data_IF_209222482936
#
_entry.id   IF_209222482936
#
_cell.length_a   1.000
_cell.length_b   1.000
_cell.length_c   1.000
_cell.angle_alpha   90.00
_cell.angle_beta   90.00
_cell.angle_gamma   90.00
#
_symmetry.space_group_name_H-M   'P 1'
#
loop_
_entity.id
_entity.type
_entity.pdbx_description
1 polymer ?
#
# COMPACT_ATOMS: atom_id res chain seq x y z
N UNK A 1 -5.17 24.39 -1.78
CA UNK A 1 -6.15 23.86 -1.26
C UNK A 1 -6.74 22.37 -1.51
N UNK A 2 -6.31 21.93 -0.58
CA UNK A 2 -6.24 20.66 -0.14
C UNK A 2 -7.89 20.32 -0.10
N UNK A 3 -8.26 19.15 -1.15
CA UNK A 3 -9.63 19.53 -1.67
C UNK A 3 -9.99 17.99 -0.85
N UNK A 4 -11.09 17.81 0.38
CA UNK A 4 -11.29 17.25 1.08
C UNK A 4 -12.05 15.75 -0.14
N UNK A 5 -11.02 14.67 -0.33
CA UNK A 5 -11.42 13.77 -1.35
C UNK A 5 -12.54 13.15 -0.95
N UNK A 6 -13.25 12.91 -1.67
CA UNK A 6 -14.69 12.15 -1.73
C UNK A 6 -14.25 10.74 -0.92
N UNK A 7 -14.87 10.74 0.11
CA UNK A 7 -14.97 8.97 0.34
C UNK A 7 -14.88 8.21 -0.24
N UNK A 8 -16.50 8.24 -0.79
CA UNK A 8 -17.03 7.93 -2.35
C UNK A 8 -15.46 7.19 -2.98
N UNK A 9 -14.42 8.01 -2.96
CA UNK A 9 -13.65 7.39 -4.04
C UNK A 9 -12.31 6.64 -3.77
N UNK A 10 -13.12 6.30 -2.38
CA UNK A 10 -12.28 5.17 -1.46
C UNK A 10 -12.84 3.75 -1.78
N UNK A 11 -12.65 3.56 -2.76
CA UNK A 11 -13.38 2.42 -3.12
C UNK A 11 -13.22 1.01 -3.27
N UNK A 12 -11.95 0.98 -2.88
CA UNK A 12 -11.09 0.02 -2.79
C UNK A 12 -9.56 0.51 -1.80
N UNK A 13 -9.48 0.17 -0.65
CA UNK A 13 -8.41 -0.11 0.33
C UNK A 13 -7.37 -1.54 0.48
N UNK A 14 -5.83 -0.84 0.45
CA UNK A 14 -5.13 -1.80 0.12
C UNK A 14 -4.53 -2.26 1.65
N UNK A 15 -4.27 -3.08 2.30
CA UNK A 15 -3.25 -3.25 3.51
C UNK A 15 -2.26 -4.28 2.99
N UNK A 16 -0.73 -3.58 3.09
CA UNK A 16 0.04 -4.29 2.74
C UNK A 16 0.73 -5.42 3.76
N UNK A 17 1.33 -6.74 3.27
CA UNK A 17 2.13 -7.30 4.28
C UNK A 17 3.37 -7.65 3.41
N UNK A 18 4.56 -7.61 3.71
CA UNK A 18 6.15 -7.67 3.05
C UNK A 18 5.75 -8.80 2.93
N UNK A 19 5.69 -9.90 3.85
CA UNK A 19 6.29 -11.23 4.10
C UNK A 19 5.78 -12.10 2.96
N UNK A 20 4.72 -11.52 2.33
CA UNK A 20 3.77 -12.30 1.24
C UNK A 20 5.00 -12.07 -0.23
N UNK A 21 6.09 -11.94 -0.04
CA UNK A 21 6.89 -11.34 -0.96
C UNK A 21 8.10 -11.91 -0.88
N UNK A 22 9.22 -12.33 -1.60
CA UNK A 22 10.19 -13.40 -1.83
C UNK A 22 11.31 -11.89 -1.64
N UNK A 23 11.05 -10.78 -2.06
CA UNK A 23 11.94 -9.68 -2.09
C UNK A 23 11.41 -8.46 -1.98
N UNK A 24 12.04 -7.32 -1.76
CA UNK A 24 11.58 -5.69 -2.00
C UNK A 24 11.04 -5.63 -3.07
N UNK A 25 11.65 -5.85 -4.51
CA UNK A 25 10.88 -5.76 -5.62
C UNK A 25 10.20 -6.20 -6.08
N UNK A 26 9.89 -7.55 -5.17
CA UNK A 26 8.41 -7.99 -6.13
C UNK A 26 7.16 -7.33 -5.15
N UNK A 27 8.10 -7.06 -4.16
CA UNK A 27 6.75 -6.72 -2.76
C UNK A 27 5.99 -4.87 -3.69
N UNK A 28 7.18 -3.87 -4.65
CA UNK A 28 6.95 -2.59 -5.11
C UNK A 28 6.48 -3.30 -6.20
N UNK A 29 6.57 -4.09 -6.95
CA UNK A 29 6.01 -4.60 -8.44
C UNK A 29 4.41 -4.70 -8.00
N UNK A 30 4.03 -6.02 -6.75
CA UNK A 30 2.63 -5.71 -6.39
C UNK A 30 1.98 -4.69 -6.29
N UNK A 31 2.44 -3.61 -5.65
CA UNK A 31 2.30 -2.31 -4.76
C UNK A 31 1.74 -1.59 -6.09
N UNK A 32 2.72 -1.14 -7.44
CA UNK A 32 2.70 -0.66 -8.32
C UNK A 32 1.44 -0.95 -9.15
N UNK A 33 1.48 -1.99 -9.20
CA UNK A 33 0.35 -3.32 -10.55
C UNK A 33 -1.34 -3.13 -9.42
N UNK A 34 -1.37 -2.63 -7.81
CA UNK A 34 -2.50 -2.80 -7.38
C UNK A 34 -2.86 -1.08 -7.43
N UNK A 35 -1.61 0.16 -7.52
CA UNK A 35 -2.17 1.41 -7.88
C UNK A 35 -2.72 1.44 -8.92
N UNK A 36 -1.60 1.11 -10.38
CA UNK A 36 -2.47 0.71 -12.03
C UNK A 36 -3.99 0.24 -11.69
N UNK A 37 -4.25 -1.09 -10.91
CA UNK A 37 -5.54 -1.64 -11.24
C UNK A 37 -6.54 -0.98 -9.78
N UNK A 38 -6.20 0.21 -9.33
CA UNK A 38 -7.60 1.29 -9.05
C UNK A 38 -7.84 0.82 -7.82
N UNK A 39 -6.55 0.43 -6.88
CA UNK A 39 -6.46 1.04 -5.13
C UNK A 39 -6.43 2.77 -5.13
N UNK A 40 -7.26 3.16 -3.92
CA UNK A 40 -7.74 4.53 -3.83
C UNK A 40 -6.92 4.82 -2.37
N UNK A 41 -6.72 3.95 -1.45
CA UNK A 41 -5.92 3.90 -0.06
C UNK A 41 -5.14 2.75 -0.03
N UNK A 42 -3.72 2.69 0.36
CA UNK A 42 -3.27 2.27 0.50
C UNK A 42 -1.92 2.67 2.09
N UNK A 43 -2.41 1.19 3.08
CA UNK A 43 -1.97 1.59 4.55
C UNK A 43 -0.65 0.26 4.05
N UNK A 44 0.92 1.08 4.59
CA UNK A 44 1.86 0.30 4.59
C UNK A 44 1.71 -0.47 6.28
N UNK A 45 1.82 -1.45 6.18
CA UNK A 45 1.45 -2.61 7.19
C UNK A 45 3.05 -3.60 7.26
N UNK A 46 3.92 -2.75 8.36
CA UNK A 46 5.27 -3.47 8.37
C UNK A 46 5.23 -4.57 9.78
N UNK A 47 4.80 -5.70 10.14
CA UNK A 47 4.87 -6.04 11.94
C UNK A 47 5.84 -6.60 12.11
N UNK A 48 7.08 -7.09 11.01
CA UNK A 48 8.75 -7.74 11.29
C UNK A 48 9.51 -7.03 10.97
N UNK A 49 9.31 -5.61 10.79
CA UNK A 49 10.34 -4.37 10.46
C UNK A 49 10.70 -3.50 12.22
N UNK A 50 12.38 -4.03 11.88
CA UNK A 50 12.61 -3.13 13.32
C UNK A 50 12.47 -2.08 13.33
N UNK A 51 11.97 -1.35 14.50
CA UNK A 51 11.93 0.39 14.26
C UNK A 51 12.66 1.24 13.73
N UNK A 52 14.04 0.82 13.56
CA UNK A 52 15.19 1.42 13.18
C UNK A 52 14.80 1.43 11.36
N UNK A 53 14.21 0.77 10.87
CA UNK A 53 13.63 0.59 9.24
C UNK A 53 12.09 1.17 9.12
N UNK A 54 11.59 1.68 10.16
CA UNK A 54 9.78 2.34 9.94
C UNK A 54 10.16 3.68 9.68
#
# INVERSE_FOLDING_TARGET
MQTLKDLNDLRLYLITDRSLFKDQKYFLTAVEAALIGGVKALQLREKDLPDSEL
#
